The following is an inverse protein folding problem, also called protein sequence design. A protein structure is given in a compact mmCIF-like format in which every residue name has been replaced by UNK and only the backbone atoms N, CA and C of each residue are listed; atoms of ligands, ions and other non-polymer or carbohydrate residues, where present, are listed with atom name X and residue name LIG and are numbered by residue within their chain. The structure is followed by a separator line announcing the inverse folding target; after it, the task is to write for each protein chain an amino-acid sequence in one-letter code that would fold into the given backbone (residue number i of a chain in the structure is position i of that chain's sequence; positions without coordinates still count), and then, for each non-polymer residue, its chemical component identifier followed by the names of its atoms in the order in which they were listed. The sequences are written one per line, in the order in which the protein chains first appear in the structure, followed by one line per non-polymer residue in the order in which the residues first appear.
data_IF_110096856699
#
_entry.id   IF_110096856699
#
_cell.length_a   1.000
_cell.length_b   1.000
_cell.length_c   1.000
_cell.angle_alpha   90.00
_cell.angle_beta   90.00
_cell.angle_gamma   90.00
#
_symmetry.space_group_name_H-M   'P 1'
#
loop_
_entity.id
_entity.type
_entity.pdbx_description
1 polymer ?
#
# COMPACT_ATOMS: atom_id res chain seq x y z
N UNK A 1 -31.92 -14.98 -8.36
CA UNK A 1 -31.03 -15.73 -8.75
C UNK A 1 -29.72 -15.59 -8.54
N UNK A 2 -28.93 -16.22 -7.33
CA UNK A 2 -27.50 -15.52 -6.91
C UNK A 2 -26.75 -14.67 -8.15
N UNK A 3 -26.71 -13.76 -7.52
CA UNK A 3 -25.15 -12.70 -8.14
C UNK A 3 -24.45 -13.09 -7.83
N UNK A 4 -23.47 -13.97 -8.44
CA UNK A 4 -21.88 -14.42 -8.54
C UNK A 4 -21.01 -13.21 -7.86
N UNK A 5 -21.02 -13.25 -6.69
CA UNK A 5 -19.42 -12.04 -5.79
C UNK A 5 -18.41 -12.89 -6.28
N UNK A 6 -17.13 -12.16 -7.25
CA UNK A 6 -16.00 -12.61 -7.77
C UNK A 6 -14.88 -12.29 -6.66
N UNK A 7 -15.27 -12.24 -5.16
CA UNK A 7 -14.41 -12.88 -4.14
C UNK A 7 -14.62 -13.70 -3.79
N UNK A 8 -14.88 -14.49 -4.06
CA UNK A 8 -14.54 -16.18 -3.48
C UNK A 8 -13.33 -16.52 -3.16
N UNK A 9 -13.10 -16.51 -2.06
CA UNK A 9 -11.85 -17.32 -1.07
C UNK A 9 -11.51 -18.89 -2.07
N UNK A 10 -12.32 -19.38 -2.59
CA UNK A 10 -12.34 -20.28 -3.22
C UNK A 10 -11.10 -20.64 -4.19
N UNK A 11 -10.31 -19.22 -4.86
CA UNK A 11 -9.39 -18.94 -5.92
C UNK A 11 -8.03 -19.40 -5.35
N UNK A 12 -8.00 -19.62 -3.71
CA UNK A 12 -6.79 -19.55 -2.93
C UNK A 12 -5.71 -21.22 -3.20
N UNK A 13 -6.46 -22.28 -4.21
CA UNK A 13 -5.20 -23.24 -4.15
C UNK A 13 -5.41 -23.54 -6.09
N UNK A 14 -3.63 -23.26 -6.11
CA UNK A 14 -3.50 -24.00 -7.15
C UNK A 14 -3.95 -23.92 -8.98
N UNK A 15 -4.47 -22.46 -8.85
CA UNK A 15 -4.40 -21.35 -10.07
C UNK A 15 -2.80 -20.86 -10.25
N UNK A 16 -2.90 -20.68 -11.67
CA UNK A 16 -1.59 -20.12 -12.37
C UNK A 16 -1.00 -19.22 -11.76
N UNK A 17 0.74 -19.14 -11.66
CA UNK A 17 1.42 -18.16 -10.36
C UNK A 17 1.14 -16.47 -11.43
N UNK A 18 0.33 -15.74 -11.11
CA UNK A 18 0.48 -14.19 -11.37
C UNK A 18 1.53 -13.58 -11.78
N UNK A 19 1.89 -13.25 -12.82
CA UNK A 19 2.69 -11.96 -12.81
C UNK A 19 2.99 -11.14 -11.21
N UNK A 20 4.16 -10.62 -10.81
CA UNK A 20 4.42 -10.15 -9.14
C UNK A 20 3.29 -8.87 -9.13
N UNK A 21 2.83 -8.13 -10.10
CA UNK A 21 2.11 -7.11 -10.73
C UNK A 21 1.48 -6.88 -11.57
N UNK A 22 0.21 -5.67 -11.88
CA UNK A 22 -0.15 -5.73 -13.10
C UNK A 22 -0.01 -3.74 -13.01
N UNK A 23 0.44 -3.50 -13.99
CA UNK A 23 1.09 -1.95 -14.83
C UNK A 23 -0.38 -1.57 -15.63
N UNK A 24 -1.10 -0.22 -15.24
CA UNK A 24 -2.09 -0.03 -15.65
C UNK A 24 -1.56 1.07 -16.74
N UNK A 25 -1.41 1.61 -17.76
CA UNK A 25 -0.76 2.33 -18.81
C UNK A 25 -1.95 3.74 -18.38
N UNK A 26 -1.59 4.74 -19.02
CA UNK A 26 -2.43 6.13 -18.90
C UNK A 26 -3.17 5.63 -19.99
N UNK A 27 -4.85 6.28 -20.40
CA UNK A 27 -5.56 5.96 -21.79
C UNK A 27 -4.69 7.61 -22.10
N UNK A 28 -5.02 8.65 -21.48
CA UNK A 28 -4.65 10.04 -21.59
C UNK A 28 -3.28 10.34 -21.97
N UNK A 29 -2.80 11.61 -21.96
CA UNK A 29 -1.59 11.95 -22.14
C UNK A 29 -1.08 11.82 -20.70
N UNK A 30 0.37 11.17 -20.86
CA UNK A 30 0.88 10.87 -19.66
C UNK A 30 1.43 12.06 -18.77
N UNK A 31 1.01 11.77 -17.46
CA UNK A 31 1.33 12.78 -16.34
C UNK A 31 2.34 12.38 -15.17
N UNK A 32 3.35 13.09 -14.84
CA UNK A 32 4.26 12.89 -14.11
C UNK A 32 4.09 11.80 -12.52
N UNK A 33 2.74 11.42 -12.79
CA UNK A 33 2.33 10.57 -11.62
C UNK A 33 2.36 9.04 -11.56
N UNK A 34 2.85 8.23 -10.77
CA UNK A 34 3.07 6.50 -10.31
C UNK A 34 2.29 6.52 -9.40
N UNK A 35 0.96 5.97 -9.24
CA UNK A 35 -0.14 5.61 -8.13
C UNK A 35 0.52 3.58 -7.66
N UNK A 36 1.32 3.39 -6.86
CA UNK A 36 1.38 2.25 -6.44
C UNK A 36 0.50 1.36 -5.55
N UNK A 37 -0.02 0.63 -5.57
CA UNK A 37 -0.95 -0.31 -4.96
C UNK A 37 -0.62 -1.48 -4.19
N UNK A 38 0.49 -0.95 -3.51
CA UNK A 38 1.55 -2.50 -3.43
C UNK A 38 0.30 -3.82 -2.23
N UNK A 39 -0.23 -3.11 -1.48
CA UNK A 39 -0.74 -3.96 -0.34
C UNK A 39 -2.88 -4.95 -0.78
N UNK A 40 -2.69 -4.80 -2.30
CA UNK A 40 -4.53 -5.39 -2.51
C UNK A 40 -4.50 -6.28 -3.00
N UNK A 41 -3.35 -6.77 -3.39
CA UNK A 41 -2.92 -8.34 -3.69
C UNK A 41 -3.70 -9.60 -2.90
N UNK A 42 -4.31 -9.89 -4.06
CA UNK A 42 -5.17 -11.59 -3.64
C UNK A 42 -4.95 -12.69 -3.90
N UNK A 43 -3.20 -12.98 -4.83
CA UNK A 43 -3.27 -14.16 -5.17
C UNK A 43 -2.03 -14.77 -3.28
N UNK A 44 -2.78 -16.02 -3.47
CA UNK A 44 -1.93 -16.75 -1.73
C UNK A 44 -1.61 -17.88 -2.31
N UNK A 45 -0.50 -18.37 -2.71
CA UNK A 45 0.32 -19.16 -3.08
C UNK A 45 -0.23 -20.43 -1.78
N UNK A 46 -0.29 -21.80 -2.31
CA UNK A 46 -0.65 -22.98 -1.57
C UNK A 46 0.62 -22.93 -0.83
N UNK A 47 2.01 -22.64 -0.84
CA UNK A 47 3.27 -22.77 -0.21
C UNK A 47 2.95 -22.02 1.61
N UNK A 48 1.75 -20.93 1.05
CA UNK A 48 1.56 -19.72 2.26
C UNK A 48 0.57 -20.45 3.07
N UNK A 49 -0.75 -20.62 2.11
CA UNK A 49 -2.02 -21.65 2.71
C UNK A 49 -2.13 -22.59 3.68
N UNK A 50 -0.86 -23.58 2.97
CA UNK A 50 -0.33 -24.92 3.82
C UNK A 50 0.43 -24.94 4.73
N UNK A 51 1.03 -23.72 4.78
CA UNK A 51 1.87 -23.20 5.80
C UNK A 51 1.04 -22.65 7.17
N UNK A 52 -0.13 -22.22 7.30
CA UNK A 52 -0.49 -21.38 7.79
C UNK A 52 -1.92 -21.92 8.96
N UNK A 53 -1.68 -21.72 10.16
CA UNK A 53 -2.80 -22.37 11.03
C UNK A 53 -4.09 -21.36 10.89
N UNK A 54 -4.03 -20.33 10.21
CA UNK A 54 -4.68 -19.53 9.97
C UNK A 54 -6.10 -19.75 8.90
N UNK A 55 -7.03 -19.53 9.16
CA UNK A 55 -8.37 -19.86 7.58
C UNK A 55 -8.37 -18.22 7.12
N UNK A 56 -9.12 -18.43 6.12
CA UNK A 56 -9.24 -17.48 4.74
C UNK A 56 -8.98 -16.00 5.48
N UNK A 57 -9.96 -15.95 5.84
CA UNK A 57 -10.37 -14.51 6.33
C UNK A 57 -9.02 -13.91 7.75
N UNK A 58 -8.56 -14.58 8.33
CA UNK A 58 -7.20 -14.38 9.00
C UNK A 58 -6.18 -14.03 8.00
N UNK A 59 -5.49 -15.01 6.91
CA UNK A 59 -4.72 -14.98 6.40
C UNK A 59 -4.96 -13.19 5.79
N UNK A 60 -5.91 -12.91 5.51
CA UNK A 60 -6.00 -11.44 4.31
C UNK A 60 -6.79 -10.12 5.53
N UNK A 61 -6.69 -10.52 6.97
CA UNK A 61 -6.73 -9.12 7.83
C UNK A 61 -5.45 -7.99 7.61
N UNK A 62 -4.37 -8.39 6.96
CA UNK A 62 -3.27 -7.32 6.26
C UNK A 62 -3.14 -7.03 5.44
N UNK A 63 -4.24 -7.25 4.17
CA UNK A 63 -4.65 -6.69 3.17
C UNK A 63 -5.16 -5.31 3.28
N UNK A 64 -4.50 -4.78 2.25
CA UNK A 64 -5.10 -3.34 2.18
C UNK A 64 -6.27 -2.98 1.33
N UNK A 65 -7.42 -4.09 1.73
CA UNK A 65 -8.44 -4.80 0.72
C UNK A 65 -9.34 -3.24 -0.12
N UNK A 66 -9.78 -3.56 -1.32
CA UNK A 66 -9.98 -2.51 -2.41
C UNK A 66 -9.65 -1.31 -2.50
N UNK A 67 -8.55 -0.92 -2.33
CA UNK A 67 -7.62 0.11 -2.49
C UNK A 67 -7.60 0.02 -3.97
N UNK A 68 -7.04 -0.87 -4.80
CA UNK A 68 -7.15 -0.85 -5.86
C UNK A 68 -8.41 -0.83 -6.66
N UNK A 69 -9.49 -0.97 -6.26
CA UNK A 69 -10.46 -0.97 -6.89
C UNK A 69 -11.10 0.82 -6.63
N UNK A 70 -11.16 1.39 -5.12
CA UNK A 70 -11.11 2.57 -4.84
C UNK A 70 -10.38 3.41 -6.13
N UNK A 71 -9.50 3.38 -6.43
CA UNK A 71 -8.07 3.86 -7.39
C UNK A 71 -8.12 3.49 -9.06
N UNK A 72 -9.12 2.40 -9.15
CA UNK A 72 -9.27 1.66 -10.50
C UNK A 72 -9.27 2.89 -11.90
N UNK A 73 -9.74 4.14 -11.62
CA UNK A 73 -10.05 5.00 -12.48
C UNK A 73 -8.93 6.21 -13.14
N UNK A 74 -7.77 5.95 -11.95
CA UNK A 74 -6.74 6.76 -12.26
C UNK A 74 -6.02 6.79 -13.61
N UNK A 75 -6.04 5.82 -14.32
CA UNK A 75 -5.39 5.66 -15.24
C UNK A 75 -6.17 6.51 -16.66
N UNK A 76 -7.61 7.16 -16.44
CA UNK A 76 -8.11 8.09 -16.94
C UNK A 76 -7.80 9.20 -16.43
N UNK A 77 -6.83 9.31 -16.15
CA UNK A 77 -6.18 11.01 -15.86
C UNK A 77 -5.23 11.43 -16.16
N UNK A 78 -4.06 10.03 -17.06
CA UNK A 78 -2.72 10.44 -17.00
C UNK A 78 -1.83 9.85 -16.36
N UNK A 79 -1.97 9.23 -15.15
CA UNK A 79 -1.34 8.53 -14.19
C UNK A 79 -0.95 7.27 -14.70
N UNK A 80 0.48 6.68 -14.05
CA UNK A 80 0.34 5.30 -14.65
C UNK A 80 0.07 4.17 -13.11
N UNK A 81 -0.33 3.27 -13.03
CA UNK A 81 -0.91 2.58 -11.77
C UNK A 81 -0.11 1.53 -11.56
N UNK A 82 0.24 0.92 -10.69
CA UNK A 82 0.84 -0.59 -10.70
C UNK A 82 0.01 -0.86 -9.45
N UNK A 83 -0.10 -2.21 -9.59
CA UNK A 83 -0.91 -3.15 -8.35
C UNK A 83 -0.24 -3.91 -8.02
N UNK A 84 -0.06 -4.87 -6.64
CA UNK A 84 0.80 -6.12 -6.80
C UNK A 84 -0.73 -6.50 -6.16
N UNK A 85 -0.27 -8.55 -7.04
CA UNK A 85 -1.08 -9.71 -7.28
C UNK A 85 -0.70 -9.81 -6.10
N UNK A 86 0.27 -10.00 -5.76
CA UNK A 86 0.68 -11.05 -4.10
C UNK A 86 0.38 -10.64 -3.72
N UNK A 87 -0.26 -11.53 -2.00
CA UNK A 87 -0.74 -10.60 -0.50
C UNK A 87 0.43 -10.36 0.01
N UNK A 88 -0.23 -9.20 0.82
CA UNK A 88 1.25 -8.55 2.09
C UNK A 88 1.71 -9.83 2.52
N UNK A 89 0.71 -10.74 3.64
CA UNK A 89 1.10 -11.78 4.13
C UNK A 89 2.01 -12.64 3.45
N UNK A 90 2.00 -12.60 2.23
CA UNK A 90 3.38 -13.29 1.51
C UNK A 90 4.45 -12.81 1.59
N UNK A 91 4.41 -11.21 0.85
CA UNK A 91 5.66 -10.32 0.78
C UNK A 91 5.08 -9.03 1.15
N UNK A 92 5.77 -8.54 1.68
CA UNK A 92 5.17 -6.92 2.24
C UNK A 92 5.53 -6.16 1.04
N UNK A 93 5.33 -5.50 -0.05
CA UNK A 93 6.27 -4.66 -0.91
C UNK A 93 6.27 -3.17 -0.30
N UNK A 94 5.75 -2.79 1.04
CA UNK A 94 6.55 -1.59 1.50
C UNK A 94 7.33 -1.78 2.83
N UNK A 95 8.41 -2.80 2.12
CA UNK A 95 9.36 -2.96 3.51
C UNK A 95 11.00 -3.55 2.58
N UNK A 96 11.85 -3.38 2.98
CA UNK A 96 13.36 -3.19 2.22
C UNK A 96 13.36 -4.80 1.92
N UNK A 97 14.06 -5.18 1.14
CA UNK A 97 14.13 -6.55 0.81
C UNK A 97 15.09 -7.58 1.74
N UNK A 98 15.83 -7.00 2.74
CA UNK A 98 16.41 -7.31 3.56
C UNK A 98 15.58 -7.39 4.76
N UNK A 99 14.52 -6.69 5.29
CA UNK A 99 14.48 -6.62 6.39
C UNK A 99 13.65 -7.82 7.20
N UNK A 100 14.18 -8.55 7.03
CA UNK A 100 13.64 -9.90 7.50
C UNK A 100 13.98 -10.21 9.04
N UNK A 101 13.53 -11.46 9.24
CA UNK A 101 13.45 -11.97 10.57
C UNK A 101 14.26 -13.46 10.53
N UNK A 102 15.67 -13.30 11.26
CA UNK A 102 16.04 -14.49 10.74
C UNK A 102 16.29 -15.37 11.02
N UNK A 103 15.57 -15.42 11.92
CA UNK A 103 14.86 -16.91 13.00
C UNK A 103 13.49 -17.10 12.69
N UNK A 104 12.61 -16.64 11.69
CA UNK A 104 11.71 -17.43 10.74
C UNK A 104 12.04 -18.53 10.42
N UNK A 105 13.29 -18.64 9.96
CA UNK A 105 13.65 -19.48 8.76
C UNK A 105 14.76 -20.79 9.37
N UNK A 106 14.75 -21.71 8.65
CA UNK A 106 15.59 -22.90 8.93
C UNK A 106 16.15 -23.24 7.49
N UNK A 107 17.73 -23.22 7.74
CA UNK A 107 18.48 -22.86 8.68
C UNK A 107 18.15 -21.29 8.82
N UNK A 108 18.86 -20.42 9.93
CA UNK A 108 18.68 -19.65 10.12
C UNK A 108 19.18 -19.07 8.66
N UNK A 109 18.62 -17.17 8.67
CA UNK A 109 19.22 -16.86 7.98
C UNK A 109 20.80 -16.21 8.50
N UNK A 110 21.37 -15.89 7.92
CA UNK A 110 22.68 -15.17 7.82
C UNK A 110 22.92 -13.51 8.31
N UNK A 111 22.32 -13.49 9.48
CA UNK A 111 22.67 -12.36 10.27
C UNK A 111 22.98 -10.90 9.40
N UNK A 112 24.43 -11.39 9.13
CA UNK A 112 25.07 -10.06 7.97
C UNK A 112 24.15 -9.77 6.70
N UNK A 113 23.72 -10.40 6.21
CA UNK A 113 22.51 -10.38 5.11
C UNK A 113 20.94 -9.47 5.49
N UNK A 114 20.83 -9.09 6.85
CA UNK A 114 19.88 -9.34 6.55
C UNK A 114 18.97 -7.91 7.88
N UNK A 115 18.40 -6.93 7.75
CA UNK A 115 17.89 -6.11 9.00
C UNK A 115 17.23 -6.23 9.70
N UNK A 116 17.52 -6.36 11.19
CA UNK A 116 16.40 -6.73 12.15
C UNK A 116 15.70 -5.31 13.06
N UNK A 117 14.46 -5.03 12.29
CA UNK A 117 14.58 -3.22 12.56
C UNK A 117 13.20 -3.69 13.56
N UNK A 118 12.94 -2.43 14.33
CA UNK A 118 11.53 -2.62 15.53
C UNK A 118 10.34 -3.02 14.91
N UNK A 119 10.17 -3.16 13.57
CA UNK A 119 9.17 -3.76 12.93
C UNK A 119 9.42 -5.38 12.42
N UNK A 120 10.71 -5.51 12.07
CA UNK A 120 10.95 -6.78 11.97
C UNK A 120 10.75 -7.84 13.11
N UNK A 121 11.32 -6.74 14.48
CA UNK A 121 11.33 -7.63 15.65
C UNK A 121 9.61 -7.58 16.40
N UNK A 122 8.51 -7.19 15.58
CA UNK A 122 7.44 -7.28 16.04
C UNK A 122 6.69 -8.09 14.90
N UNK A 123 6.91 -8.56 14.11
CA UNK A 123 6.57 -9.76 13.25
C UNK A 123 6.41 -8.96 12.13
N UNK A 124 6.48 -8.12 11.51
CA UNK A 124 6.43 -7.26 10.20
C UNK A 124 6.96 -6.29 9.21
N UNK A 125 8.29 -7.29 9.13
CA UNK A 125 9.10 -7.59 7.96
C UNK A 125 8.79 -7.87 6.75
N UNK A 126 9.63 -7.76 5.56
CA UNK A 126 9.02 -8.45 4.16
C UNK A 126 8.39 -9.36 3.86
N UNK A 127 8.91 -10.75 5.33
CA UNK A 127 8.24 -11.69 5.24
C UNK A 127 7.47 -11.74 6.56
N UNK A 128 6.31 -11.21 6.64
CA UNK A 128 5.53 -11.25 8.06
C UNK A 128 5.49 -12.44 9.18
N UNK A 129 6.11 -12.27 9.78
CA UNK A 129 5.13 -13.77 10.99
C UNK A 129 4.31 -13.49 11.42
N UNK A 130 3.62 -12.44 11.44
CA UNK A 130 2.48 -12.15 11.78
C UNK A 130 1.38 -11.35 11.08
N UNK A 131 0.38 -11.55 11.13
CA UNK A 131 -0.86 -10.93 10.80
C UNK A 131 -0.90 -9.59 11.22
N UNK A 132 -1.67 -8.34 10.81
CA UNK A 132 -2.37 -7.16 11.69
C UNK A 132 -2.64 -7.14 13.28
N UNK A 133 -3.26 -8.68 13.44
CA UNK A 133 -3.98 -8.63 14.90
C UNK A 133 -3.04 -9.14 15.52
N UNK A 134 -1.91 -9.36 15.14
CA UNK A 134 -0.70 -10.36 15.77
C UNK A 134 -0.73 -11.78 15.75
N UNK A 135 -1.83 -12.68 14.98
CA UNK A 135 -1.98 -14.09 14.89
C UNK A 135 -0.75 -14.47 13.76
N UNK A 136 0.35 -15.89 14.34
CA UNK A 136 1.28 -15.89 13.47
C UNK A 136 0.53 -16.87 12.23
N UNK A 137 1.40 -16.19 11.11
CA UNK A 137 1.24 -17.02 9.75
C UNK A 137 1.63 -18.00 9.81
N UNK A 138 2.77 -18.45 10.33
CA UNK A 138 2.71 -19.30 9.90
C UNK A 138 3.22 -20.57 11.41
N UNK A 139 3.49 -21.76 10.95
CA UNK A 139 2.88 -23.14 11.95
C UNK A 139 4.12 -23.19 12.79
N UNK A 140 5.34 -23.17 12.10
CA UNK A 140 6.81 -23.18 12.29
C UNK A 140 7.49 -22.52 11.19
N UNK A 141 8.82 -22.96 11.18
CA UNK A 141 10.59 -22.10 10.60
C UNK A 141 10.23 -22.45 8.66
N UNK A 142 10.35 -21.52 8.14
CA UNK A 142 10.26 -21.51 6.53
C UNK A 142 11.47 -21.93 6.14
N UNK A 143 11.38 -22.60 5.03
CA UNK A 143 12.68 -23.41 4.39
C UNK A 143 13.61 -21.63 3.80
N UNK A 144 14.97 -21.83 4.33
CA UNK A 144 15.56 -20.23 4.14
C UNK A 144 15.55 -19.80 2.60
N UNK A 145 15.02 -20.84 1.60
CA UNK A 145 15.52 -20.64 0.67
C UNK A 145 14.14 -20.10 -0.05
N UNK A 146 13.15 -19.71 0.62
CA UNK A 146 11.76 -18.71 0.73
C UNK A 146 12.09 -17.94 0.86
N UNK A 147 12.69 -17.46 1.46
CA UNK A 147 12.97 -15.85 1.93
C UNK A 147 13.78 -15.19 0.21
N UNK A 148 15.03 -15.91 -0.11
CA UNK A 148 15.59 -15.95 -1.15
C UNK A 148 14.28 -15.77 -2.58
N UNK A 149 13.78 -16.49 -2.46
CA UNK A 149 12.86 -16.80 -3.74
C UNK A 149 11.73 -15.90 -3.67
N UNK A 150 11.05 -15.42 -2.41
CA UNK A 150 9.97 -14.50 -2.61
C UNK A 150 10.50 -13.35 -3.13
N UNK A 151 11.69 -12.55 -2.42
CA UNK A 151 12.26 -11.44 -2.77
C UNK A 151 12.87 -11.12 -4.22
N UNK A 152 13.03 -12.78 -4.83
CA UNK A 152 13.58 -12.46 -6.42
C UNK A 152 12.20 -12.62 -7.26
N UNK A 153 11.76 -13.08 -6.58
CA UNK A 153 10.09 -13.79 -7.66
C UNK A 153 9.20 -12.22 -7.66
N UNK A 154 8.99 -11.91 -6.39
CA UNK A 154 7.91 -10.90 -6.00
C UNK A 154 8.64 -9.26 -5.95
N UNK A 155 9.78 -9.20 -4.52
CA UNK A 155 9.60 -7.57 -4.21
C UNK A 155 10.59 -7.45 -5.79
N UNK A 156 11.88 -7.85 -5.96
CA UNK A 156 12.61 -7.35 -7.14
C UNK A 156 12.19 -7.02 -8.02
N UNK A 157 11.49 -7.81 -8.85
CA UNK A 157 10.74 -7.13 -10.00
C UNK A 157 9.79 -5.80 -9.72
N UNK A 158 8.58 -6.01 -8.99
CA UNK A 158 7.85 -5.04 -8.36
C UNK A 158 8.63 -3.94 -8.29
N UNK A 159 9.97 -3.71 -7.72
CA UNK A 159 10.45 -2.17 -6.97
C UNK A 159 11.33 -1.98 -8.36
N UNK A 160 12.02 -3.26 -9.18
CA UNK A 160 12.25 -2.60 -10.32
C UNK A 160 11.77 -1.86 -11.12
N UNK A 161 10.42 -2.21 -11.02
CA UNK A 161 9.47 -1.46 -11.90
C UNK A 161 9.31 0.00 -11.71
N UNK A 162 8.67 -0.68 -10.45
CA UNK A 162 8.44 1.17 -9.94
C UNK A 162 9.70 2.23 -10.07
N UNK A 163 11.09 2.18 -9.55
CA UNK A 163 12.24 2.49 -9.89
C UNK A 163 12.26 2.91 -11.64
N UNK A 164 11.95 1.86 -12.42
CA UNK A 164 12.02 2.50 -14.05
C UNK A 164 11.07 3.09 -14.23
N UNK A 165 9.85 3.49 -13.67
CA UNK A 165 8.77 4.30 -13.94
C UNK A 165 8.80 5.52 -13.49
N UNK A 166 9.51 5.58 -12.11
CA UNK A 166 9.60 6.51 -11.90
C UNK A 166 10.96 7.64 -12.52
N UNK A 167 11.86 6.95 -12.80
CA UNK A 167 12.78 7.35 -13.34
C UNK A 167 12.12 7.84 -15.42
N UNK A 168 11.34 7.28 -16.05
CA UNK A 168 11.02 7.57 -16.74
C UNK A 168 10.23 8.69 -16.92
N UNK A 169 9.10 8.73 -16.12
CA UNK A 169 8.54 9.49 -15.32
C UNK A 169 9.52 11.28 -15.42
N UNK A 170 10.37 11.33 -14.52
CA UNK A 170 11.56 11.82 -14.30
C UNK A 170 12.07 12.64 -15.12
N UNK A 171 12.49 11.71 -16.34
CA UNK A 171 13.13 12.18 -18.29
C UNK A 171 12.72 12.55 -18.68
N UNK A 172 11.48 12.23 -18.61
CA UNK A 172 10.21 12.89 -19.64
C UNK A 172 10.03 14.76 -18.98
N UNK A 173 9.19 14.65 -17.83
CA UNK A 173 8.39 15.51 -17.00
C UNK A 173 9.39 16.79 -15.80
N UNK A 174 10.69 15.89 -16.43
CA UNK A 174 11.55 16.79 -15.43
C UNK A 174 11.57 16.56 -13.44
N UNK A 175 10.10 15.99 -13.37
CA UNK A 175 10.07 15.10 -12.27
C UNK A 175 9.43 14.04 -11.94
N UNK A 176 9.43 13.50 -11.05
CA UNK A 176 8.28 12.01 -10.77
C UNK A 176 7.46 12.33 -9.48
N UNK A 177 6.33 11.27 -9.36
CA UNK A 177 5.44 11.31 -8.33
C UNK A 177 4.79 10.42 -8.13
N UNK A 178 5.19 9.68 -6.78
CA UNK A 178 5.17 8.38 -6.27
C UNK A 178 3.84 8.78 -5.27
N UNK A 179 2.74 8.27 -5.79
CA UNK A 179 1.55 7.71 -4.62
C UNK A 179 1.29 6.83 -4.07
N UNK A 180 1.67 6.08 -3.10
CA UNK A 180 1.81 5.39 -2.44
C UNK A 180 0.35 4.97 -1.50
N UNK A 181 -0.30 4.44 -1.99
CA UNK A 181 -1.77 4.31 -1.61
C UNK A 181 -1.71 2.98 -0.93
N UNK A 182 -2.27 3.08 0.74
CA UNK A 182 -2.98 2.17 1.42
C UNK A 182 -4.54 1.96 2.46
N UNK A 183 -4.56 1.56 2.83
CA UNK A 183 -5.83 1.15 3.69
C UNK A 183 -5.27 0.91 5.60
N UNK A 184 -5.69 1.91 6.17
CA UNK A 184 -5.43 1.39 7.70
C UNK A 184 -6.37 1.34 8.42
N UNK A 185 -6.72 0.66 9.59
CA UNK A 185 -7.43 -0.10 10.44
C UNK A 185 -8.37 1.20 11.10
N UNK A 186 -9.48 1.06 11.11
CA UNK A 186 -10.47 1.85 12.02
C UNK A 186 -9.83 2.25 13.62
N UNK A 187 -10.40 3.33 14.37
CA UNK A 187 -10.17 3.75 15.57
C UNK A 187 -10.59 2.21 16.58
N UNK A 188 -11.55 2.02 16.46
CA UNK A 188 -11.89 0.66 16.93
C UNK A 188 -10.98 -0.26 16.99
N UNK A 189 -10.75 -0.91 16.16
CA UNK A 189 -9.63 -1.75 15.58
C UNK A 189 -8.34 -1.93 15.72
N UNK A 190 -7.54 -0.33 16.10
CA UNK A 190 -6.21 -0.53 16.75
C UNK A 190 -5.76 -0.39 17.82
N UNK A 191 -7.36 -0.31 18.57
CA UNK A 191 -7.11 0.27 20.13
C UNK A 191 -7.95 -0.32 21.11
N UNK A 192 -8.41 -1.44 20.47
CA UNK A 192 -9.16 -2.43 21.13
C UNK A 192 -10.38 -1.43 21.61
N UNK A 193 -11.04 -0.16 21.33
CA UNK A 193 -12.00 0.47 22.17
C UNK A 193 -11.11 1.22 22.77
N UNK A 194 -9.99 1.23 23.43
CA UNK A 194 -9.18 2.17 24.36
C UNK A 194 -8.71 2.96 23.44
N UNK A 195 -9.58 4.03 23.51
CA UNK A 195 -9.12 5.54 22.95
C UNK A 195 -7.48 5.80 23.07
N UNK A 196 -6.62 5.57 21.73
CA UNK A 196 -5.00 6.16 22.25
C UNK A 196 -5.08 6.98 22.79
N UNK A 197 -4.11 7.33 23.74
CA UNK A 197 -4.02 8.13 24.94
C UNK A 197 -3.47 9.81 23.88
N UNK A 198 -4.22 9.90 22.83
CA UNK A 198 -5.02 11.02 22.18
C UNK A 198 -6.07 11.43 23.37
N UNK A 199 -5.97 12.59 24.04
CA UNK A 199 -7.30 13.27 24.84
C UNK A 199 -8.51 13.42 24.29
N UNK A 200 -9.80 13.61 24.46
CA UNK A 200 -10.95 13.63 24.17
C UNK A 200 -11.07 14.78 23.07
N UNK A 201 -10.40 15.43 22.16
CA UNK A 201 -10.23 16.51 21.39
C UNK A 201 -9.48 15.90 20.12
N UNK A 202 -9.06 14.38 20.11
CA UNK A 202 -8.79 13.84 18.50
C UNK A 202 -9.20 12.65 18.56
N UNK A 203 -10.03 12.89 16.76
CA UNK A 203 -10.65 11.82 16.68
C UNK A 203 -9.35 11.23 15.47
N UNK A 204 -9.86 10.28 15.05
CA UNK A 204 -9.42 9.02 13.72
C UNK A 204 -9.35 9.61 12.67
N UNK A 205 -8.29 10.16 11.82
CA UNK A 205 -8.81 10.63 10.74
C UNK A 205 -9.56 9.75 9.56
N UNK A 206 -9.95 10.14 8.51
CA UNK A 206 -10.52 9.13 7.82
C UNK A 206 -9.16 9.07 6.51
N UNK A 207 -8.19 10.01 6.64
CA UNK A 207 -6.74 9.92 5.47
C UNK A 207 -6.26 10.66 6.49
N UNK A 208 -4.78 10.14 6.35
CA UNK A 208 -3.51 10.29 6.66
C UNK A 208 -2.69 10.21 5.40
N UNK A 209 -1.96 11.76 4.82
CA UNK A 209 -1.07 11.75 4.42
C UNK A 209 0.21 11.66 5.17
N UNK A 210 1.18 10.85 4.52
CA UNK A 210 3.07 10.42 4.76
C UNK A 210 3.83 11.19 3.98
N UNK A 211 4.49 11.84 3.80
CA UNK A 211 5.82 12.66 3.45
C UNK A 211 6.84 12.48 4.31
N UNK A 212 7.14 11.89 5.10
CA UNK A 212 8.22 11.55 5.99
C UNK A 212 8.51 12.89 6.65
N UNK A 213 7.35 13.75 7.28
CA UNK A 213 7.64 15.28 8.01
C UNK A 213 8.27 16.21 6.54
N UNK A 214 7.86 15.93 5.73
CA UNK A 214 8.70 17.22 4.26
C UNK A 214 10.08 16.31 3.72
N UNK A 215 10.19 15.26 4.43
CA UNK A 215 11.62 14.59 3.68
C UNK A 215 11.18 14.05 2.30
N UNK A 216 10.32 13.40 1.79
CA UNK A 216 10.17 12.97 0.75
C UNK A 216 9.06 13.87 -0.31
N UNK A 217 8.25 14.24 0.25
CA UNK A 217 7.76 15.20 -0.88
C UNK A 217 7.61 16.82 -0.78
N UNK A 218 7.23 17.50 -1.98
CA UNK A 218 7.42 19.32 -1.32
C UNK A 218 6.17 19.42 -1.11
N UNK A 219 6.29 20.76 -0.22
CA UNK A 219 5.26 20.75 0.83
C UNK A 219 3.29 21.10 0.00
N UNK A 220 4.00 21.80 -1.33
CA UNK A 220 3.03 22.33 -2.12
C UNK A 220 2.02 21.01 -2.41
N UNK A 221 2.71 20.03 -2.89
CA UNK A 221 2.14 19.07 -3.33
C UNK A 221 1.24 18.19 -2.08
N UNK A 222 1.76 18.01 -0.92
CA UNK A 222 1.00 17.65 0.12
C UNK A 222 0.05 18.26 0.98
N UNK A 223 -0.10 20.06 0.43
CA UNK A 223 -1.29 20.83 0.67
C UNK A 223 -2.31 20.73 -0.05
N UNK A 224 -1.59 20.78 -1.65
CA UNK A 224 -3.02 20.33 -2.48
C UNK A 224 -3.44 19.12 -2.35
N UNK A 225 -3.20 18.14 -1.76
CA UNK A 225 -3.60 16.93 -1.62
C UNK A 225 -4.43 17.19 -0.50
N UNK A 226 -4.04 17.57 0.77
CA UNK A 226 -5.21 17.89 1.87
C UNK A 226 -6.14 18.79 1.80
N UNK A 227 -6.11 19.99 1.03
CA UNK A 227 -6.99 20.80 0.54
C UNK A 227 -8.13 20.25 -0.55
N UNK A 228 -7.66 19.00 -0.80
CA UNK A 228 -8.89 18.38 -2.27
C UNK A 228 -9.54 17.45 -1.12
N UNK A 229 -8.42 16.92 -0.32
CA UNK A 229 -9.59 15.87 0.75
C UNK A 229 -10.57 15.90 1.33
N UNK A 230 -9.92 17.72 2.02
CA UNK A 230 -11.25 18.04 3.00
C UNK A 230 -12.25 18.57 2.41
N UNK A 231 -11.96 19.45 0.99
CA UNK A 231 -12.95 19.78 0.23
C UNK A 231 -14.41 18.63 -0.17
N UNK A 232 -13.51 17.19 -0.28
CA UNK A 232 -14.07 16.36 -0.70
C UNK A 232 -15.09 15.55 0.12
N UNK A 233 -14.88 16.38 1.77
CA UNK A 233 -15.48 16.26 3.05
C UNK A 233 -14.85 15.10 3.75
N UNK A 234 -13.54 14.96 3.84
CA UNK A 234 -12.79 13.80 4.77
C UNK A 234 -11.77 14.63 5.98
N UNK A 235 -11.91 13.80 6.67
CA UNK A 235 -11.09 14.27 8.24
C UNK A 235 -9.50 13.80 7.36
N UNK A 236 -8.52 14.61 6.97
CA UNK A 236 -7.31 15.13 6.84
C UNK A 236 -6.27 14.91 8.31
N UNK A 237 -5.22 13.92 8.49
CA UNK A 237 -4.02 14.20 9.11
C UNK A 237 -2.88 14.54 8.52
N UNK A 238 -1.74 15.07 8.63
CA UNK A 238 -0.28 14.61 7.89
C UNK A 238 0.66 13.80 8.89
N UNK A 239 1.31 13.17 8.29
CA UNK A 239 2.25 12.19 9.29
C UNK A 239 1.79 11.45 10.60
N UNK A 240 0.42 11.62 10.67
CA UNK A 240 0.37 10.81 12.24
C UNK A 240 -1.28 9.95 12.27
N UNK A 241 -1.22 8.63 12.36
CA UNK A 241 -0.16 7.85 12.50
C UNK A 241 0.95 7.49 11.91
N UNK A 242 0.59 7.46 10.86
CA UNK A 242 1.40 7.27 9.39
C UNK A 242 1.98 8.13 8.89
N UNK A 243 3.53 8.32 9.02
CA UNK A 243 4.34 9.32 8.23
C UNK A 243 4.82 8.87 6.84
N UNK A 244 4.91 7.88 6.27
CA UNK A 244 5.38 7.04 5.59
C UNK A 244 6.04 5.90 5.60
N UNK A 245 6.04 4.97 4.86
CA UNK A 245 6.57 3.74 4.81
C UNK A 245 7.88 3.46 3.88
N UNK A 246 8.55 2.34 3.65
CA UNK A 246 9.26 2.13 3.03
C UNK A 246 9.51 3.00 1.59
N UNK A 247 8.32 2.85 0.89
CA UNK A 247 8.39 3.29 -0.49
C UNK A 247 8.57 4.77 -0.64
N UNK A 248 7.91 5.49 0.56
CA UNK A 248 8.28 6.87 0.40
C UNK A 248 10.03 7.26 1.12
N UNK A 249 10.24 6.32 2.00
CA UNK A 249 11.63 7.00 2.42
C UNK A 249 12.44 6.37 1.43
N UNK A 250 12.17 5.52 0.80
CA UNK A 250 13.58 4.94 -0.32
C UNK A 250 13.47 5.76 -1.80
N UNK A 251 12.24 6.16 -2.31
CA UNK A 251 12.23 6.51 -3.81
C UNK A 251 11.67 7.98 -3.88
N UNK A 252 11.58 8.75 -2.30
CA UNK A 252 11.07 10.07 -2.29
C UNK A 252 12.66 10.41 -2.07
N UNK A 253 13.04 11.75 -3.39
CA UNK A 253 14.08 12.59 -3.04
C UNK A 253 13.67 13.85 -4.22
N UNK A 254 12.93 14.73 -3.03
CA UNK A 254 12.68 15.97 -3.83
C UNK A 254 13.65 16.59 -4.66
N UNK A 255 14.81 16.95 -4.06
CA UNK A 255 15.86 17.76 -4.23
C UNK A 255 16.52 16.96 -5.89
N UNK A 256 16.17 16.21 -6.17
CA UNK A 256 16.75 14.97 -7.26
C UNK A 256 15.22 14.93 -8.34
N UNK A 257 13.99 15.64 -8.18
CA UNK A 257 12.94 15.53 -8.54
C UNK A 257 11.95 14.35 -8.34
N UNK A 258 11.94 13.72 -7.08
CA UNK A 258 11.46 12.37 -7.40
C UNK A 258 10.11 12.99 -5.78
N UNK A 259 9.22 12.66 -5.60
CA UNK A 259 8.35 13.36 -4.65
C UNK A 259 7.63 11.87 -4.76
N UNK A 260 7.05 11.86 -3.41
CA UNK A 260 6.67 10.40 -3.16
C UNK A 260 5.36 11.14 -1.52
N UNK A 261 4.72 10.65 -1.77
CA UNK A 261 3.13 10.78 -0.98
C UNK A 261 2.60 10.01 -0.66
N UNK A 262 2.58 8.96 1.28
CA UNK A 262 1.58 8.27 0.90
C UNK A 262 0.53 8.34 1.41
N UNK A 263 -0.80 7.81 0.91
CA UNK A 263 -1.45 8.02 1.55
C UNK A 263 -2.83 6.43 2.25
N UNK A 264 -3.10 6.91 3.60
CA UNK A 264 -3.67 5.98 4.23
C UNK A 264 -5.24 6.35 4.61
N UNK A 265 -5.77 5.12 3.92
CA UNK A 265 -7.76 5.23 4.06
C UNK A 265 -7.68 4.67 5.30
N UNK A 266 -8.72 4.69 6.00
CA UNK A 266 -9.23 4.80 6.80
C UNK A 266 -10.44 3.60 6.40
N UNK A 267 -10.35 2.11 6.73
CA UNK A 267 -11.27 0.57 6.52
C UNK A 267 -12.53 0.94 6.88
N UNK A 268 -12.72 1.65 7.81
CA UNK A 268 -14.26 2.11 8.67
C UNK A 268 -15.30 2.63 7.50
N UNK A 269 -14.58 3.56 6.52
CA UNK A 269 -14.67 4.33 5.82
C UNK A 269 -15.66 3.15 4.85
N UNK A 270 -15.66 2.10 4.51
CA UNK A 270 -15.67 1.49 3.04
C UNK A 270 -15.83 -0.02 3.53
N UNK A 271 -15.27 -0.43 4.40
CA UNK A 271 -15.40 -2.29 4.99
C UNK A 271 -15.74 -2.38 6.28
N UNK A 272 -16.30 -3.14 6.12
CA UNK A 272 -16.29 -4.18 7.91
C UNK A 272 -15.02 -4.86 7.65
N UNK A 273 -14.51 -4.41 9.07
CA UNK A 273 -12.87 -5.37 8.88
C UNK A 273 -13.19 -6.69 9.44
N UNK A 274 -14.19 -7.38 9.75
CA UNK A 274 -14.15 -8.18 10.29
C UNK A 274 -14.85 -9.25 9.43
N UNK A 275 -15.21 -8.84 8.71
CA UNK A 275 -15.96 -9.96 7.75
C UNK A 275 -15.16 -9.59 6.34
N UNK A 276 -14.29 -8.56 6.54
CA UNK A 276 -13.39 -8.05 4.89
C UNK A 276 -14.69 -7.93 3.96
N UNK A 277 -16.39 -7.60 3.66
CA UNK A 277 -16.87 -6.63 3.01
C UNK A 277 -17.34 -5.47 2.85
N UNK A 278 -17.44 -4.98 1.36
CA UNK A 278 -17.45 -3.66 1.30
C UNK A 278 -18.81 -3.45 1.94
N UNK A 279 -19.00 -1.61 2.77
CA UNK A 279 -20.12 -1.47 3.44
C UNK A 279 -20.95 -0.79 2.12
N UNK A 280 -21.85 -0.86 2.48
CA UNK A 280 -23.19 0.24 1.46
C UNK A 280 -22.51 1.22 0.66
N UNK A 281 -21.95 1.88 1.80
CA UNK A 281 -21.45 3.47 1.33
C UNK A 281 -20.65 3.47 0.49
N UNK A 282 -19.76 1.80 0.25
CA UNK A 282 -18.30 1.90 -0.43
C UNK A 282 -18.70 2.38 -1.64
N UNK A 283 -19.25 2.27 -3.00
CA UNK A 283 -19.67 2.88 -4.28
C UNK A 283 -19.35 4.68 -3.52
N UNK A 284 -20.02 5.19 -2.82
CA UNK A 284 -19.67 6.73 -2.43
C UNK A 284 -18.86 7.48 -2.42
N UNK A 285 -18.03 6.71 -1.46
CA UNK A 285 -16.55 6.59 -0.56
C UNK A 285 -15.38 6.23 -1.68
N UNK A 286 -15.60 5.66 -2.73
CA UNK A 286 -14.46 5.41 -3.49
C UNK A 286 -14.92 6.02 -4.66
N UNK A 287 -15.95 6.80 -5.04
CA UNK A 287 -15.88 7.94 -5.87
C UNK A 287 -15.50 9.10 -5.49
N UNK A 288 -15.45 9.62 -4.13
CA UNK A 288 -14.93 11.02 -3.72
C UNK A 288 -13.55 10.46 -3.65
N UNK A 289 -13.34 9.22 -3.40
CA UNK A 289 -11.82 9.10 -2.58
C UNK A 289 -11.07 9.18 -4.17
N UNK A 290 -11.69 8.32 -4.98
CA UNK A 290 -10.61 8.51 -6.21
C UNK A 290 -11.09 9.48 -7.20
N UNK A 291 -11.91 10.36 -7.31
CA UNK A 291 -12.23 11.62 -7.95
C UNK A 291 -11.35 12.64 -7.22
N UNK A 292 -10.97 12.95 -5.79
CA UNK A 292 -10.18 13.55 -4.94
C UNK A 292 -8.40 13.42 -5.67
N UNK A 293 -8.23 12.16 -5.76
CA UNK A 293 -6.99 11.50 -6.18
C UNK A 293 -7.08 11.77 -7.62
N UNK A 294 -7.51 12.16 -8.41
CA UNK A 294 -8.12 12.18 -9.81
C UNK A 294 -8.10 13.71 -9.98
N UNK A 295 -8.35 14.80 -9.11
CA UNK A 295 -8.28 15.97 -8.88
C UNK A 295 -6.87 16.56 -9.05
N UNK A 296 -5.65 15.93 -7.85
CA UNK A 296 -4.94 15.83 -7.79
C UNK A 296 -4.09 15.77 -8.41
N UNK A 297 -3.65 14.66 -10.05
CA UNK A 297 -3.71 14.63 -10.77
C UNK A 297 -3.51 15.56 -11.67
N UNK A 298 -4.52 15.90 -11.80
CA UNK A 298 -5.11 16.74 -13.11
C UNK A 298 -4.28 18.46 -12.70
N UNK A 299 -4.29 18.67 -11.15
CA UNK A 299 -4.49 19.75 -10.82
C UNK A 299 -2.89 20.40 -10.90
N UNK A 300 -1.87 19.02 -10.28
CA UNK A 300 -0.73 19.30 -10.08
C UNK A 300 0.06 19.09 -10.85
N UNK A 301 -0.29 18.72 -12.21
CA UNK A 301 0.53 18.85 -13.66
C UNK A 301 0.25 20.68 -14.32
N UNK A 302 -0.88 20.76 -14.19
CA UNK A 302 -1.29 22.20 -14.86
C UNK A 302 -0.75 23.59 -14.33
N UNK A 303 -0.74 23.82 -13.08
CA UNK A 303 -0.35 25.18 -12.25
C UNK A 303 1.14 25.05 -12.46
N UNK A 304 1.93 23.95 -12.83
CA UNK A 304 3.60 24.04 -13.10
C UNK A 304 3.88 24.58 -14.76
N UNK A 305 3.27 24.05 -15.49
CA UNK A 305 3.30 24.40 -16.22
C UNK A 305 2.87 25.91 -17.21
N UNK A 306 1.82 26.43 -15.36
CA UNK A 306 1.93 27.82 -16.00
C UNK A 306 3.03 28.68 -15.16
N UNK A 307 3.53 28.13 -14.63
CA UNK A 307 4.79 28.80 -13.83
C UNK A 307 5.84 28.84 -14.66
N UNK A 308 6.09 27.94 -15.72
CA UNK A 308 7.34 27.65 -16.82
C UNK A 308 7.26 28.45 -17.63
N UNK A 309 6.45 29.63 -17.83
CA UNK A 309 5.91 30.22 -18.73
C UNK A 309 6.09 31.86 -18.49
#
# INVERSE_FOLDING_TARGET
MANSDPLQFEAIRGGEVPPPFHLHRPKDAERPFLIAVPHSGRFYPSSLVDASPLDGTGLRQSEDAYVDHIFAGLPETGATMIVATHARAYVDLNRAADELDPDMFHPVLDEATVRRTPRVKAGLGTIPAIVSRGAPIYAGPLPAREALHRVRSVHTPYHAKVRSTLDQLRDRHGRAILVDCHSMPSAENVSGGRRFGWGPARSWPDIVLGDCWGEACDRELTALAEDIFLRAGFTVRRNVPYSGGYATQHYGAPRSGVHALQIELCRGLYMDEATLEPLPAMPEVAARLGNGLAELVRTYDTDLRLAAE
#
